data_IF_089520128558
#
_entry.id   IF_089520128558
#
_cell.length_a   1.000
_cell.length_b   1.000
_cell.length_c   1.000
_cell.angle_alpha   90.00
_cell.angle_beta   90.00
_cell.angle_gamma   90.00
#
_symmetry.space_group_name_H-M   'P 1'
#
loop_
_entity.id
_entity.type
_entity.pdbx_description
1 polymer ?
#
# COMPACT_ATOMS: atom_id res chain seq x y z
N UNK A 1 18.67 10.74 5.97
CA UNK A 1 19.64 9.44 6.16
C UNK A 1 19.07 8.80 7.45
N UNK A 2 17.83 7.58 7.43
CA UNK A 2 17.19 7.23 7.84
C UNK A 2 18.38 6.08 9.01
N UNK A 3 18.45 6.63 10.24
CA UNK A 3 19.53 4.89 10.50
C UNK A 3 19.00 3.84 11.06
N UNK A 4 19.48 2.96 9.90
CA UNK A 4 19.95 1.67 10.44
C UNK A 4 20.22 1.52 11.55
N UNK A 5 19.42 1.28 12.42
CA UNK A 5 20.26 0.84 13.70
C UNK A 5 21.16 -0.54 13.55
N UNK A 6 22.29 -0.77 13.47
CA UNK A 6 22.97 -2.17 13.74
C UNK A 6 22.44 -3.07 15.05
N UNK A 7 21.10 -4.07 14.71
CA UNK A 7 21.12 -4.75 15.52
C UNK A 7 22.12 -5.56 16.56
N UNK A 8 22.16 -4.98 17.27
CA UNK A 8 23.06 -5.88 18.09
C UNK A 8 22.26 -7.09 18.72
N UNK A 9 22.61 -8.12 17.77
CA UNK A 9 22.03 -8.98 18.46
C UNK A 9 22.44 -9.85 20.49
N UNK A 10 21.60 -9.00 21.05
CA UNK A 10 21.96 -9.21 22.35
C UNK A 10 20.70 -10.16 22.55
N UNK A 11 21.34 -11.88 23.04
CA UNK A 11 19.95 -12.05 23.33
C UNK A 11 19.60 -12.08 24.72
N UNK A 12 18.18 -11.29 24.60
CA UNK A 12 17.43 -11.23 25.70
C UNK A 12 16.85 -12.13 25.92
N UNK A 13 17.20 -12.96 26.90
CA UNK A 13 16.32 -14.52 27.66
C UNK A 13 15.37 -13.69 28.71
N UNK A 14 14.28 -13.49 28.84
CA UNK A 14 13.12 -13.36 29.26
C UNK A 14 11.73 -13.91 28.94
N UNK A 15 10.85 -14.72 29.75
CA UNK A 15 9.71 -15.04 29.66
C UNK A 15 8.82 -14.12 29.72
N UNK A 16 8.01 -13.03 28.66
CA UNK A 16 7.14 -12.11 28.41
C UNK A 16 5.69 -13.30 28.88
N UNK A 17 5.04 -13.01 29.89
CA UNK A 17 3.68 -13.25 30.40
C UNK A 17 2.90 -12.19 29.72
N UNK A 18 2.21 -12.64 28.74
CA UNK A 18 0.76 -11.75 28.48
C UNK A 18 -0.80 -12.32 29.33
N UNK A 19 -1.29 -11.80 30.70
CA UNK A 19 -2.47 -11.90 30.96
C UNK A 19 -3.83 -11.14 30.04
N UNK A 20 -4.64 -11.95 29.81
CA UNK A 20 -5.80 -10.81 28.99
C UNK A 20 -5.58 -10.72 27.65
N UNK A 21 -4.60 -11.00 26.76
CA UNK A 21 -4.93 -10.38 25.87
C UNK A 21 -5.86 -10.88 24.91
N UNK A 22 -7.22 -9.69 25.00
CA UNK A 22 -8.25 -9.96 24.62
C UNK A 22 -7.84 -8.98 22.85
N UNK A 23 -7.45 -9.87 21.72
CA UNK A 23 -7.93 -10.10 20.31
C UNK A 23 -9.19 -9.62 20.12
N UNK A 24 -9.72 -8.66 19.91
CA UNK A 24 -11.10 -7.74 19.31
C UNK A 24 -10.98 -7.55 18.04
N UNK A 25 -11.05 -8.25 16.60
CA UNK A 25 -11.42 -8.06 15.34
C UNK A 25 -12.12 -6.71 15.21
N UNK A 26 -11.60 -5.54 14.73
CA UNK A 26 -12.20 -3.87 14.16
C UNK A 26 -13.41 -4.74 13.96
N UNK A 27 -14.78 -4.46 14.58
CA UNK A 27 -15.92 -4.20 13.86
C UNK A 27 -15.97 -4.35 12.21
N UNK A 28 -16.23 -5.22 11.50
CA UNK A 28 -16.24 -5.47 9.98
C UNK A 28 -16.62 -4.04 9.78
N UNK A 29 -18.07 -3.30 10.41
CA UNK A 29 -18.97 -2.13 10.15
C UNK A 29 -18.29 -1.05 10.11
N UNK A 30 -16.87 -0.96 10.54
CA UNK A 30 -16.13 0.14 10.80
C UNK A 30 -15.18 0.47 9.61
N UNK A 31 -15.20 -0.39 8.48
CA UNK A 31 -14.65 -0.42 7.41
C UNK A 31 -14.98 -0.18 6.23
N UNK A 32 -14.89 0.85 5.33
CA UNK A 32 -15.09 0.90 4.23
C UNK A 32 -14.41 0.28 3.39
N UNK A 33 -15.40 -0.61 2.82
CA UNK A 33 -14.81 -1.42 1.73
C UNK A 33 -15.27 -1.29 0.32
N UNK A 34 -13.93 -1.28 -0.91
CA UNK A 34 -14.38 -1.57 -2.12
C UNK A 34 -13.39 -2.52 -3.04
N UNK A 35 -13.66 -2.62 -3.46
CA UNK A 35 -13.43 -3.67 -4.71
C UNK A 35 -13.03 -3.58 -6.37
N UNK A 36 -11.82 -3.39 -6.47
CA UNK A 36 -11.47 -3.27 -8.07
C UNK A 36 -11.22 -4.14 -9.03
N UNK A 37 -10.58 -4.44 -9.56
CA UNK A 37 -10.30 -5.90 -10.49
C UNK A 37 -8.97 -6.45 -9.94
N UNK A 38 -7.98 -5.81 -9.11
CA UNK A 38 -6.84 -6.45 -8.78
C UNK A 38 -6.71 -5.55 -7.37
N UNK A 39 -7.16 -4.66 -6.65
CA UNK A 39 -7.13 -4.18 -5.64
C UNK A 39 -8.31 -4.28 -4.69
N UNK A 40 -8.53 -4.16 -3.42
CA UNK A 40 -9.05 -4.36 -2.52
C UNK A 40 -8.66 -3.09 -1.57
N UNK A 41 -9.62 -2.18 -1.29
CA UNK A 41 -9.68 -1.10 -0.20
C UNK A 41 -10.48 -1.33 1.05
N UNK A 42 -9.98 -1.54 1.95
CA UNK A 42 -10.21 -1.41 3.18
C UNK A 42 -9.87 -0.24 4.19
N UNK A 43 -10.58 0.80 4.34
CA UNK A 43 -10.29 2.12 4.77
C UNK A 43 -11.30 2.39 6.89
N UNK A 44 -10.69 3.24 7.07
CA UNK A 44 -11.29 4.21 8.24
C UNK A 44 -12.73 4.32 7.77
N UNK A 45 -13.87 4.09 7.81
CA UNK A 45 -14.94 4.62 7.25
C UNK A 45 -14.60 6.15 7.87
N UNK A 46 -14.50 6.76 9.08
CA UNK A 46 -14.45 8.15 9.70
C UNK A 46 -13.34 8.95 8.68
N UNK A 47 -12.37 7.95 7.91
CA UNK A 47 -11.42 9.07 7.01
C UNK A 47 -12.02 9.16 5.84
N UNK A 48 -12.76 8.25 5.09
CA UNK A 48 -13.30 8.62 3.85
C UNK A 48 -14.36 10.03 3.56
N UNK A 49 -14.04 10.83 3.13
CA UNK A 49 -14.60 12.45 3.07
C UNK A 49 -15.10 12.62 1.60
N UNK A 50 -14.31 11.60 0.56
CA UNK A 50 -14.69 11.60 -0.76
C UNK A 50 -16.38 10.58 -1.08
N UNK A 51 -17.18 10.95 -2.28
CA UNK A 51 -17.98 9.91 -2.64
C UNK A 51 -17.73 8.72 -3.33
N UNK A 52 -18.63 7.84 -3.39
CA UNK A 52 -18.04 6.32 -3.53
C UNK A 52 -17.58 6.40 -5.45
N UNK A 53 -18.38 7.31 -5.60
CA UNK A 53 -17.93 7.79 -7.11
C UNK A 53 -16.21 8.07 -7.61
N UNK A 54 -15.83 8.74 -6.28
CA UNK A 54 -14.34 9.52 -6.64
C UNK A 54 -13.39 7.76 -6.21
N UNK A 55 -14.12 7.54 -5.10
CA UNK A 55 -13.19 6.22 -4.68
C UNK A 55 -13.30 4.71 -5.93
N UNK A 56 -14.01 4.81 -6.70
CA UNK A 56 -14.41 4.11 -7.66
C UNK A 56 -13.29 4.48 -8.92
N UNK A 57 -13.28 5.76 -9.30
CA UNK A 57 -12.00 6.59 -10.16
C UNK A 57 -10.95 6.42 -9.38
N UNK A 58 -10.64 6.65 -8.26
CA UNK A 58 -9.39 6.05 -7.90
C UNK A 58 -8.79 4.62 -8.14
N UNK A 59 -9.89 3.93 -7.48
CA UNK A 59 -9.50 2.15 -7.45
C UNK A 59 -9.47 1.95 -9.14
N UNK A 60 -10.00 2.38 -10.12
CA UNK A 60 -9.37 2.37 -11.59
C UNK A 60 -8.16 3.15 -11.82
N UNK A 61 -7.65 3.90 -10.65
CA UNK A 61 -6.61 4.01 -10.93
C UNK A 61 -5.18 3.32 -10.57
N UNK A 62 -5.38 2.85 -9.53
CA UNK A 62 -4.33 2.04 -8.70
C UNK A 62 -4.47 0.72 -9.74
N UNK A 63 -5.95 -0.31 -10.39
CA UNK A 63 -5.83 -1.15 -10.84
C UNK A 63 -4.60 -1.27 -12.20
N UNK A 64 -4.98 0.01 -12.58
CA UNK A 64 -4.69 0.46 -14.17
C UNK A 64 -2.59 0.36 -13.84
N UNK A 65 -2.18 1.46 -12.29
CA UNK A 65 -1.17 0.98 -11.68
C UNK A 65 -1.11 -0.72 -11.83
N UNK A 66 -1.45 -1.29 -11.12
CA UNK A 66 -0.97 -3.07 -11.15
C UNK A 66 -0.70 -3.81 -12.59
N UNK A 67 -1.88 -3.21 -13.64
CA UNK A 67 -1.49 -3.74 -14.89
C UNK A 67 -0.28 -3.18 -15.56
N UNK A 68 0.38 -1.89 -15.32
CA UNK A 68 1.52 -1.16 -15.47
C UNK A 68 2.81 -2.14 -15.19
N UNK A 69 2.41 -2.16 -14.03
CA UNK A 69 3.78 -3.07 -12.81
C UNK A 69 3.73 -4.73 -13.45
N UNK A 70 2.45 -5.20 -13.41
CA UNK A 70 2.46 -6.57 -14.54
C UNK A 70 3.44 -6.50 -16.02
N UNK A 71 3.14 -5.86 -16.78
CA UNK A 71 3.64 -5.68 -18.05
C UNK A 71 5.02 -5.50 -17.37
N UNK A 72 5.44 -4.32 -17.16
CA UNK A 72 6.82 -4.18 -16.71
C UNK A 72 7.64 -5.53 -16.80
N UNK A 73 7.23 -5.89 -15.28
CA UNK A 73 7.77 -7.14 -14.52
C UNK A 73 7.59 -8.19 -15.46
N UNK A 74 6.52 -8.52 -15.91
CA UNK A 74 6.24 -9.43 -16.71
C UNK A 74 5.77 -11.09 -15.72
N UNK A 75 5.38 -10.23 -14.38
CA UNK A 75 4.87 -11.36 -13.82
C UNK A 75 3.90 -10.63 -12.35
N UNK A 76 3.11 -11.52 -11.97
CA UNK A 76 1.52 -10.82 -10.93
C UNK A 76 2.53 -11.65 -9.34
N UNK A 77 1.75 -10.73 -8.53
CA UNK A 77 2.31 -11.00 -7.21
C UNK A 77 1.45 -11.90 -6.80
N UNK A 78 1.84 -12.87 -5.51
CA UNK A 78 0.95 -13.53 -4.49
C UNK A 78 0.04 -14.44 -5.23
N UNK A 79 0.67 -15.35 -6.59
CA UNK A 79 0.08 -15.98 -7.03
C UNK A 79 -1.30 -14.96 -8.18
N UNK A 80 -1.38 -14.04 -8.58
CA UNK A 80 -2.47 -13.26 -9.30
C UNK A 80 -3.50 -12.57 -7.68
N UNK A 81 -3.58 -13.72 -6.67
CA UNK A 81 -4.46 -12.54 -5.46
C UNK A 81 -5.09 -11.24 -5.66
N UNK A 82 -5.82 -10.66 -5.60
CA UNK A 82 -5.84 -9.21 -4.87
C UNK A 82 -5.26 -8.94 -3.70
N UNK A 83 -4.67 -7.65 -4.52
CA UNK A 83 -3.96 -7.16 -2.98
C UNK A 83 -4.76 -6.14 -2.44
N UNK A 84 -4.60 -6.46 -1.01
CA UNK A 84 -5.64 -5.83 -0.04
C UNK A 84 -4.77 -4.10 0.03
N UNK A 85 -5.48 -2.86 0.48
CA UNK A 85 -4.63 -1.44 0.95
C UNK A 85 -5.81 -1.86 1.81
N UNK A 86 -5.27 -1.92 3.12
CA UNK A 86 -5.61 -1.78 4.75
C UNK A 86 -5.12 -0.64 5.55
N UNK A 87 -6.10 0.56 5.97
CA UNK A 87 -5.82 1.50 6.68
C UNK A 87 -5.62 0.97 8.36
N UNK A 88 -4.79 1.18 8.86
CA UNK A 88 -4.79 0.38 10.40
C UNK A 88 -4.09 1.10 11.32
N UNK A 89 -4.24 1.45 12.61
CA UNK A 89 -3.08 1.84 13.37
C UNK A 89 -2.13 1.34 13.98
N UNK A 90 -2.27 0.03 13.69
CA UNK A 90 -1.30 -1.10 13.95
C UNK A 90 0.33 -1.10 13.65
N UNK A 91 0.45 0.17 13.05
CA UNK A 91 1.82 0.67 12.41
C UNK A 91 2.54 1.53 13.11
N UNK A 92 3.91 1.42 13.90
CA UNK A 92 4.40 2.45 14.32
C UNK A 92 4.40 3.55 13.58
N UNK A 93 4.06 4.73 14.74
CA UNK A 93 4.58 6.14 14.38
C UNK A 93 5.69 6.06 13.36
N UNK A 94 5.55 6.60 12.58
CA UNK A 94 6.59 7.25 11.28
C UNK A 94 7.00 6.54 9.89
N UNK A 95 6.47 5.33 10.05
CA UNK A 95 6.22 4.79 8.78
C UNK A 95 4.83 5.36 8.06
N UNK A 96 4.77 5.31 6.77
CA UNK A 96 3.64 6.00 5.83
C UNK A 96 2.89 4.61 5.47
N UNK A 97 3.41 4.14 5.25
CA UNK A 97 3.00 2.43 4.92
C UNK A 97 3.69 1.18 4.71
N UNK A 98 3.30 0.47 4.73
CA UNK A 98 3.94 -1.00 4.51
C UNK A 98 3.51 -1.91 3.55
N UNK A 99 4.59 -2.20 2.31
CA UNK A 99 4.18 -2.87 1.70
C UNK A 99 4.07 -5.15 2.06
N UNK A 100 2.86 -4.82 1.04
CA UNK A 100 2.76 -6.61 1.29
C UNK A 100 1.21 -7.33 0.89
N UNK A 101 0.81 -8.19 1.73
CA UNK A 101 -0.98 -8.02 1.13
C UNK A 101 -1.27 -8.97 2.56
N UNK A 102 -1.85 -7.41 3.16
CA UNK A 102 -2.20 -6.38 3.13
C UNK A 102 -0.87 -5.58 3.06
N UNK A 103 -1.22 -4.49 2.30
CA UNK A 103 -0.70 -3.29 2.42
C UNK A 103 -1.08 -2.72 3.63
N UNK A 104 -0.18 -2.34 4.43
CA UNK A 104 -0.68 -1.93 5.60
C UNK A 104 -0.75 -0.01 5.35
N UNK A 105 -1.78 0.80 5.29
CA UNK A 105 -1.35 2.14 5.40
C UNK A 105 -2.10 2.64 6.84
N UNK A 106 -0.44 3.86 7.68
CA UNK A 106 -0.88 3.84 8.66
C UNK A 106 -2.08 5.25 8.94
N UNK A 107 -3.14 4.42 9.83
CA UNK A 107 -4.14 5.35 9.50
C UNK A 107 -3.79 6.79 10.74
N UNK A 108 -2.64 7.15 11.03
CA UNK A 108 -1.98 8.44 11.44
C UNK A 108 -1.56 9.67 10.54
N UNK A 109 -1.21 9.14 9.34
CA UNK A 109 -1.27 9.18 7.88
C UNK A 109 -2.91 10.21 7.82
N UNK A 110 -2.41 11.27 7.25
CA UNK A 110 -3.91 12.22 6.33
C UNK A 110 -4.60 11.27 5.74
N UNK A 111 -5.31 10.04 5.66
CA UNK A 111 -5.68 9.68 4.45
C UNK A 111 -6.73 9.85 3.92
N UNK A 112 -7.70 11.05 4.54
CA UNK A 112 -8.84 11.87 3.83
C UNK A 112 -8.10 13.05 3.40
N UNK A 113 -6.67 13.72 3.10
CA UNK A 113 -5.87 14.43 2.62
C UNK A 113 -5.72 14.13 1.07
N UNK A 114 -5.29 12.90 1.86
CA UNK A 114 -4.85 11.93 0.13
C UNK A 114 -5.95 11.68 -0.88
N UNK A 115 -7.26 11.59 0.04
CA UNK A 115 -8.67 11.38 -0.96
C UNK A 115 -8.84 12.21 -1.26
N UNK A 116 -8.86 13.66 -0.78
CA UNK A 116 -9.48 15.18 -1.27
C UNK A 116 -8.38 15.52 -2.56
N UNK A 117 -7.18 15.14 -2.38
CA UNK A 117 -6.06 15.37 -3.84
C UNK A 117 -6.63 14.54 -5.07
N UNK A 118 -6.97 13.32 -4.48
CA UNK A 118 -7.76 12.15 -5.98
C UNK A 118 -8.81 12.75 -6.60
N UNK A 119 -9.43 13.81 -5.85
CA UNK A 119 -10.92 14.77 -6.35
C UNK A 119 -10.11 15.74 -6.80
N UNK A 120 -9.63 16.49 -6.54
CA UNK A 120 -9.39 17.85 -6.77
C UNK A 120 -8.13 17.89 -7.82
N UNK A 121 -7.07 17.55 -7.58
CA UNK A 121 -6.04 17.45 -8.41
C UNK A 121 -5.69 15.91 -9.61
N UNK A 122 -7.29 15.20 -9.45
CA UNK A 122 -6.52 14.06 -10.23
C UNK A 122 -5.21 12.88 -9.93
N UNK A 123 -5.02 13.46 -8.29
CA UNK A 123 -4.07 12.31 -7.97
C UNK A 123 -3.96 11.28 -7.88
N UNK A 124 -3.05 10.18 -8.13
CA UNK A 124 -2.90 8.55 -8.53
C UNK A 124 -2.20 8.48 -7.07
N UNK A 125 -2.03 9.06 -5.75
CA UNK A 125 -1.76 8.73 -4.23
C UNK A 125 -0.17 8.33 -4.51
N UNK A 126 0.87 9.10 -4.42
CA UNK A 126 2.26 8.73 -4.89
C UNK A 126 2.47 7.37 -3.70
N UNK A 127 2.19 7.46 -2.02
CA UNK A 127 2.57 6.35 -1.45
C UNK A 127 1.84 5.23 -1.58
N UNK A 128 0.75 5.34 -2.30
CA UNK A 128 -0.21 3.95 -2.32
C UNK A 128 0.59 3.41 -3.72
N UNK A 129 0.50 4.00 -4.81
CA UNK A 129 1.44 3.58 -5.96
C UNK A 129 2.75 2.82 -5.63
N UNK A 130 3.21 3.94 -4.92
CA UNK A 130 4.82 3.57 -4.82
C UNK A 130 5.15 2.10 -3.70
N UNK A 131 3.67 1.82 -2.63
CA UNK A 131 3.84 0.37 -2.45
C UNK A 131 3.16 -0.72 -2.73
N UNK A 132 2.52 -0.32 -3.81
CA UNK A 132 2.60 -1.20 -4.91
C UNK A 132 3.54 -1.86 -5.43
N UNK A 133 4.22 -0.69 -6.11
CA UNK A 133 5.51 -0.82 -6.55
C UNK A 133 6.53 -2.00 -5.85
N UNK A 134 6.39 -1.78 -4.74
CA UNK A 134 6.89 -2.54 -3.81
C UNK A 134 6.82 -4.22 -3.88
N UNK A 135 5.67 -3.89 -3.88
CA UNK A 135 4.52 -5.94 -4.22
C UNK A 135 5.24 -6.36 -5.30
N UNK A 136 5.26 -6.04 -6.50
CA UNK A 136 5.93 -6.43 -7.59
C UNK A 136 7.43 -6.52 -7.24
N UNK A 137 7.62 -7.30 -6.30
CA UNK A 137 9.45 -7.48 -6.13
C UNK A 137 9.30 -8.97 -5.63
N UNK A 138 10.80 -9.43 -5.00
CA UNK A 138 11.57 -10.53 -4.90
C UNK A 138 10.57 -11.28 -3.69
N UNK A 139 9.94 -12.08 -3.56
CA UNK A 139 9.33 -13.42 -2.69
C UNK A 139 7.70 -12.88 -2.39
N UNK A 140 7.32 -11.66 -3.82
CA UNK A 140 5.90 -11.62 -3.99
C UNK A 140 5.68 -12.48 -5.22
N UNK A 141 6.58 -12.62 -6.03
CA UNK A 141 6.48 -12.59 -7.60
C UNK A 141 7.12 -14.02 -7.83
N UNK A 142 6.71 -14.89 -8.43
CA UNK A 142 7.21 -16.41 -8.89
C UNK A 142 7.80 -16.15 -9.31
N UNK A 143 8.40 -15.68 -10.70
CA UNK A 143 9.52 -15.90 -11.83
C UNK A 143 10.41 -15.26 -11.30
N UNK A 144 11.65 -15.24 -12.66
CA UNK A 144 12.54 -14.58 -12.59
C UNK A 144 13.01 -13.54 -13.21
N UNK A 145 11.70 -12.64 -13.27
CA UNK A 145 11.08 -11.59 -13.54
C UNK A 145 12.44 -10.44 -13.66
N UNK A 146 12.84 -9.96 -14.64
CA UNK A 146 13.65 -9.07 -14.85
C UNK A 146 13.95 -8.01 -13.89
N UNK A 147 13.38 -7.35 -13.08
CA UNK A 147 12.83 -6.35 -12.04
C UNK A 147 12.22 -6.77 -10.73
N UNK A 148 12.83 -7.93 -10.44
CA UNK A 148 13.04 -8.45 -8.72
C UNK A 148 13.56 -7.80 -7.74
N UNK A 149 14.02 -6.99 -7.74
CA UNK A 149 14.18 -5.83 -6.91
C UNK A 149 13.17 -5.30 -5.94
N UNK A 150 13.72 -5.57 -4.70
CA UNK A 150 12.72 -4.96 -3.44
C UNK A 150 13.59 -4.00 -2.95
N UNK A 151 13.84 -2.53 -3.37
CA UNK A 151 14.29 -1.22 -2.78
C UNK A 151 13.17 -0.14 -3.20
N UNK A 152 13.88 0.83 -2.25
CA UNK A 152 13.00 2.35 -2.37
C UNK A 152 13.29 3.31 -4.13
N UNK A 153 14.22 2.55 -4.79
CA UNK A 153 14.82 3.09 -5.96
C UNK A 153 13.97 2.69 -7.19
N UNK A 154 13.63 0.85 -6.90
CA UNK A 154 13.01 0.37 -8.61
C UNK A 154 11.38 0.77 -7.57
N UNK A 155 11.01 0.48 -6.38
CA UNK A 155 9.18 1.36 -6.05
C UNK A 155 9.01 2.20 -6.47
N UNK A 156 10.09 3.32 -6.35
CA UNK A 156 9.92 4.88 -7.21
C UNK A 156 10.05 5.07 -8.90
N UNK A 157 10.94 3.33 -9.72
CA UNK A 157 11.51 3.38 -10.83
C UNK A 157 9.90 2.99 -11.52
N UNK A 158 9.10 1.70 -10.72
CA UNK A 158 8.20 1.29 -11.32
C UNK A 158 7.37 2.58 -11.08
N UNK A 159 6.59 3.07 -10.35
CA UNK A 159 5.90 4.06 -9.91
C UNK A 159 5.88 5.21 -11.21
N UNK A 160 7.46 5.25 -11.56
CA UNK A 160 7.38 6.86 -12.67
C UNK A 160 6.94 6.12 -13.47
N UNK A 161 7.51 4.55 -14.29
CA UNK A 161 6.77 4.01 -15.03
C UNK A 161 5.65 3.92 -15.22
N UNK A 162 4.60 3.48 -14.14
CA UNK A 162 3.23 3.75 -14.21
C UNK A 162 2.70 4.60 -14.73
N UNK A 163 3.24 5.68 -13.91
CA UNK A 163 2.58 7.42 -14.41
C UNK A 163 2.62 7.70 -15.92
N UNK A 164 4.10 7.78 -16.35
CA UNK A 164 4.09 7.36 -17.56
C UNK A 164 3.09 6.74 -19.04
N UNK A 165 3.34 5.04 -18.50
CA UNK A 165 2.15 4.19 -19.35
C UNK A 165 0.75 4.59 -18.97
N UNK A 166 0.39 5.30 -18.37
CA UNK A 166 -1.24 5.49 -17.71
C UNK A 166 -1.45 7.02 -18.01
N UNK A 167 -0.93 8.04 -18.73
CA UNK A 167 -1.21 9.09 -18.55
C UNK A 167 -1.17 10.16 -16.70
N UNK A 168 -1.00 9.05 -16.22
CA UNK A 168 -0.75 9.81 -14.81
C UNK A 168 -0.44 10.95 -14.23
N UNK A 169 -1.07 11.76 -13.11
CA UNK A 169 -0.64 12.56 -12.38
C UNK A 169 -0.62 12.53 -11.41
N UNK A 170 1.11 13.28 -10.57
CA UNK A 170 0.93 13.57 -9.03
C UNK A 170 0.75 15.44 -8.89
N UNK A 171 0.16 15.51 -7.94
CA UNK A 171 0.02 17.00 -7.49
C UNK A 171 1.25 17.15 -6.96
N UNK A 172 2.23 18.25 -7.80
CA UNK A 172 3.20 18.46 -6.76
C UNK A 172 2.86 19.06 -5.15
N UNK A 173 4.22 18.89 -4.60
CA UNK A 173 3.62 19.38 -2.64
C UNK A 173 4.10 20.84 -2.47
#
# INVERSE_FOLDING_TARGET
GFPWGTYNGGKASGTVWYDNVKVTPAPEEALYTREGEHIVLKLDRDKVTVSDADIDAWLSKLDRTYEAYRDLVGDVPFDGRKIMILNTPGIEPGYWALAGNPILWNSHVAVSKLLDRTVEFGDWGFGIIHEIGHVFSQGNISGTGRWNWNDEIFANFRMSYALEACDGTMSQR
#
